data_IF_538342676221
#
_entry.id   IF_538342676221
#
_cell.length_a   1.000
_cell.length_b   1.000
_cell.length_c   1.000
_cell.angle_alpha   90.00
_cell.angle_beta   90.00
_cell.angle_gamma   90.00
#
_symmetry.space_group_name_H-M   'P 1'
#
loop_
_entity.id
_entity.type
_entity.pdbx_description
1 polymer ?
#
# COMPACT_ATOMS: atom_id res chain seq x y z
N UNK A 1 33.72 -60.05 56.23
CA UNK A 1 35.09 -58.97 56.65
C UNK A 1 35.12 -58.17 56.20
N UNK A 2 35.23 -56.85 56.92
CA UNK A 2 36.10 -55.97 57.04
C UNK A 2 35.88 -54.68 55.62
N UNK A 3 34.95 -53.79 55.79
CA UNK A 3 35.24 -52.21 56.64
C UNK A 3 36.66 -51.35 55.72
N UNK A 4 36.00 -50.38 54.94
CA UNK A 4 36.41 -49.18 55.76
C UNK A 4 35.78 -47.95 54.69
N UNK A 5 34.56 -47.20 54.67
CA UNK A 5 35.14 -46.02 55.32
C UNK A 5 36.28 -44.89 55.11
N UNK A 6 35.15 -43.79 54.29
CA UNK A 6 36.19 -42.64 54.24
C UNK A 6 35.57 -41.48 54.04
N UNK A 7 34.60 -41.08 54.81
CA UNK A 7 34.46 -39.41 53.90
C UNK A 7 34.96 -38.53 53.43
N UNK A 8 35.30 -37.69 52.68
CA UNK A 8 35.63 -36.01 52.85
C UNK A 8 34.54 -35.37 51.87
N UNK A 9 34.09 -34.63 52.59
CA UNK A 9 34.54 -32.67 51.85
C UNK A 9 33.00 -32.47 50.98
N UNK A 10 32.20 -31.87 51.45
CA UNK A 10 31.47 -30.77 51.22
C UNK A 10 31.84 -29.73 50.87
N UNK A 11 32.43 -29.22 49.55
CA UNK A 11 32.61 -27.76 49.31
C UNK A 11 31.74 -26.90 48.51
N UNK A 12 30.83 -26.75 49.33
CA UNK A 12 29.58 -25.57 48.66
C UNK A 12 30.34 -24.10 48.21
N UNK A 13 30.35 -23.84 46.77
CA UNK A 13 30.26 -23.07 46.33
C UNK A 13 29.00 -22.34 45.75
N UNK A 14 29.11 -21.22 46.57
CA UNK A 14 28.36 -19.74 46.56
C UNK A 14 28.88 -19.79 45.48
N UNK A 15 27.67 -19.36 44.11
CA UNK A 15 27.89 -18.35 43.20
C UNK A 15 26.82 -17.51 43.27
N UNK A 16 26.94 -16.41 43.48
CA UNK A 16 26.28 -15.33 43.34
C UNK A 16 25.34 -15.05 42.06
N UNK A 17 24.13 -15.27 42.23
CA UNK A 17 23.33 -14.76 41.30
C UNK A 17 23.37 -13.39 40.64
N UNK A 18 23.80 -13.11 39.65
CA UNK A 18 23.66 -11.99 39.07
C UNK A 18 22.31 -11.75 39.04
N UNK A 19 21.46 -10.99 39.30
CA UNK A 19 20.34 -10.65 39.04
C UNK A 19 20.55 -10.10 37.84
N UNK A 20 20.57 -10.08 36.66
CA UNK A 20 20.21 -9.31 35.35
C UNK A 20 18.77 -8.72 35.70
N UNK A 21 18.33 -7.83 35.85
CA UNK A 21 17.17 -7.18 35.85
C UNK A 21 17.42 -6.65 34.40
N UNK A 22 16.72 -7.29 33.86
CA UNK A 22 16.31 -6.57 32.35
C UNK A 22 15.34 -5.83 32.74
N UNK A 23 15.25 -4.72 33.24
CA UNK A 23 14.12 -3.50 32.90
C UNK A 23 13.47 -3.48 31.20
N UNK A 24 12.79 -4.22 31.34
CA UNK A 24 11.72 -4.35 29.67
C UNK A 24 10.38 -3.48 30.40
N UNK A 25 11.34 -2.20 29.75
CA UNK A 25 10.82 -0.55 29.59
C UNK A 25 9.29 -1.20 28.45
N UNK A 26 8.33 -0.93 29.16
CA UNK A 26 7.15 -1.42 28.70
C UNK A 26 6.99 -0.72 27.36
N UNK A 27 7.71 -0.54 26.24
CA UNK A 27 7.49 0.49 25.64
C UNK A 27 6.80 -0.39 24.83
N UNK A 28 5.90 -1.11 24.05
CA UNK A 28 5.50 -1.74 23.58
C UNK A 28 5.13 -0.74 22.06
N UNK A 29 6.66 -0.20 21.79
CA UNK A 29 6.28 0.55 20.06
C UNK A 29 5.64 -0.74 19.24
N UNK A 30 4.37 -0.20 19.33
CA UNK A 30 3.13 -0.70 17.76
C UNK A 30 4.31 -0.66 16.55
N UNK A 31 5.52 -1.52 16.51
CA UNK A 31 5.79 -1.86 15.22
C UNK A 31 4.85 -1.21 14.15
N UNK A 32 4.80 -0.10 14.10
CA UNK A 32 4.13 0.57 12.93
C UNK A 32 4.45 -0.65 11.56
N UNK A 33 3.49 -1.13 10.72
CA UNK A 33 3.60 -1.78 9.96
C UNK A 33 4.24 -0.88 8.81
N UNK A 34 5.37 -0.99 8.29
CA UNK A 34 6.62 -0.86 7.05
C UNK A 34 6.24 -1.82 5.65
N UNK A 35 6.15 -0.83 4.78
CA UNK A 35 5.57 -1.77 3.34
C UNK A 35 6.51 -0.90 2.47
N UNK A 36 7.83 -1.13 1.97
CA UNK A 36 8.54 -0.62 0.79
C UNK A 36 8.35 -0.55 -0.91
N UNK A 37 8.11 0.96 -0.95
CA UNK A 37 7.52 1.37 -2.37
C UNK A 37 8.20 2.54 -3.31
N UNK A 38 8.51 1.97 -3.96
CA UNK A 38 9.55 2.62 -5.00
C UNK A 38 11.20 3.72 -4.02
N UNK A 39 11.44 2.15 -3.21
CA UNK A 39 12.80 2.98 -2.59
C UNK A 39 12.44 3.19 -0.97
N UNK A 40 11.23 3.79 -0.62
CA UNK A 40 10.91 4.44 0.81
C UNK A 40 9.81 3.52 1.30
N UNK A 41 9.90 3.74 2.53
CA UNK A 41 9.40 2.76 3.72
C UNK A 41 7.58 3.77 3.37
N UNK A 42 6.70 3.35 3.11
CA UNK A 42 5.38 3.39 3.82
C UNK A 42 4.85 2.95 4.90
N UNK A 43 4.47 3.89 6.19
CA UNK A 43 4.02 3.94 7.07
C UNK A 43 2.62 3.60 7.29
N UNK A 44 1.73 2.81 7.92
CA UNK A 44 0.49 2.82 8.22
C UNK A 44 0.30 3.96 8.61
N UNK A 45 0.58 4.72 9.88
CA UNK A 45 0.36 5.63 10.87
C UNK A 45 0.24 6.76 9.75
N UNK A 46 0.66 7.00 8.59
CA UNK A 46 0.79 8.15 7.87
C UNK A 46 -0.19 8.04 6.95
N UNK A 47 -1.12 9.30 6.14
CA UNK A 47 -1.86 9.61 5.17
C UNK A 47 -1.15 8.79 3.70
N UNK A 48 -2.14 8.60 2.87
CA UNK A 48 -1.87 8.16 1.45
C UNK A 48 -0.80 9.15 0.26
N UNK A 49 -1.35 10.68 1.16
CA UNK A 49 -0.03 11.54 0.00
C UNK A 49 1.38 11.82 1.35
N UNK A 50 1.16 11.71 2.25
CA UNK A 50 2.43 11.67 2.99
C UNK A 50 3.33 10.93 2.56
N UNK A 51 2.79 9.75 2.18
CA UNK A 51 4.10 8.16 2.27
C UNK A 51 4.02 8.72 0.52
N UNK A 52 3.17 8.52 -0.36
CA UNK A 52 3.17 8.55 -1.93
C UNK A 52 4.82 9.53 -2.15
N UNK A 53 4.42 10.92 -1.39
CA UNK A 53 5.49 11.77 -1.60
C UNK A 53 6.97 11.17 -1.60
N UNK A 54 6.76 10.72 -0.58
CA UNK A 54 8.21 9.89 -0.38
C UNK A 54 8.40 8.48 -1.78
N UNK A 55 7.98 8.63 -2.06
CA UNK A 55 8.16 7.32 -3.42
C UNK A 55 8.53 8.11 -4.38
N UNK A 56 9.85 7.19 -4.85
CA UNK A 56 10.29 7.52 -6.18
C UNK A 56 9.63 7.07 -7.86
N UNK A 57 8.63 6.04 -7.29
CA UNK A 57 8.09 5.58 -8.11
C UNK A 57 7.01 6.52 -8.52
N UNK A 58 6.41 7.45 -7.53
CA UNK A 58 4.98 7.99 -7.97
C UNK A 58 4.82 9.28 -8.20
N UNK A 59 6.27 9.67 -8.08
CA UNK A 59 7.03 11.14 -8.48
C UNK A 59 6.17 11.91 -9.46
N UNK A 60 5.12 11.28 -10.56
CA UNK A 60 4.66 11.90 -11.62
C UNK A 60 3.16 11.94 -11.07
N UNK A 61 2.74 10.60 -10.40
CA UNK A 61 1.25 11.03 -9.62
C UNK A 61 1.78 12.06 -8.98
N UNK A 62 2.26 12.13 -7.66
CA UNK A 62 2.59 13.42 -6.64
C UNK A 62 2.27 14.79 -7.54
N UNK A 63 2.76 14.73 -8.54
CA UNK A 63 2.58 15.64 -9.43
C UNK A 63 1.41 16.03 -9.79
N UNK A 64 1.00 15.21 -10.20
CA UNK A 64 -0.31 15.05 -10.99
C UNK A 64 -1.64 15.47 -9.95
N UNK A 65 -1.38 14.90 -9.06
CA UNK A 65 -2.16 14.93 -7.78
C UNK A 65 -2.21 16.42 -7.34
N UNK A 66 -1.00 17.26 -7.14
CA UNK A 66 -0.55 18.56 -6.87
C UNK A 66 -1.25 19.53 -7.85
N UNK A 67 -1.15 18.75 -9.13
CA UNK A 67 -1.77 20.20 -10.17
C UNK A 67 -3.19 20.26 -9.78
N UNK A 68 -3.86 19.28 -9.65
CA UNK A 68 -5.09 18.93 -9.84
C UNK A 68 -6.33 19.74 -8.42
N UNK A 69 -5.05 20.03 -7.43
CA UNK A 69 -5.76 20.07 -5.96
C UNK A 69 -6.33 18.99 -5.22
N UNK A 70 -5.81 17.97 -5.73
CA UNK A 70 -6.58 17.12 -4.81
C UNK A 70 -6.12 16.77 -4.10
N UNK A 71 -4.90 16.87 -3.24
CA UNK A 71 -4.25 16.94 -2.23
C UNK A 71 -4.55 16.89 -0.72
N UNK A 72 -5.51 17.62 -0.96
CA UNK A 72 -6.22 17.69 0.85
C UNK A 72 -7.34 16.76 0.78
N UNK A 73 -8.26 16.43 -0.24
CA UNK A 73 -9.26 15.60 -1.04
C UNK A 73 -8.62 13.72 -0.33
N UNK A 74 -7.42 14.11 -0.82
CA UNK A 74 -7.12 12.42 -0.79
C UNK A 74 -6.28 12.41 0.83
N UNK A 75 -5.77 13.37 1.65
CA UNK A 75 -5.34 13.46 2.47
C UNK A 75 -6.20 13.51 3.70
N UNK A 76 -7.93 13.81 3.27
CA UNK A 76 -8.83 13.56 4.00
C UNK A 76 -9.36 12.22 5.29
N UNK A 77 -10.36 12.58 5.86
CA UNK A 77 -10.60 11.09 6.42
C UNK A 77 -11.49 9.86 5.53
N UNK A 78 -10.58 9.14 5.25
CA UNK A 78 -11.25 7.90 3.79
C UNK A 78 -12.00 6.94 4.75
N UNK A 79 -12.72 5.84 4.64
CA UNK A 79 -11.20 5.06 3.55
C UNK A 79 -11.11 5.32 2.37
N UNK A 80 -10.04 5.28 2.10
CA UNK A 80 -10.11 5.38 0.47
C UNK A 80 -8.78 3.82 0.03
N UNK A 81 -9.45 3.26 -0.98
CA UNK A 81 -8.76 2.24 -2.17
C UNK A 81 -7.86 3.02 -3.43
N UNK A 82 -6.95 3.64 -3.28
CA UNK A 82 -6.25 4.06 -4.14
C UNK A 82 -5.20 3.32 -5.19
N UNK A 83 -5.39 3.11 -6.42
CA UNK A 83 -4.76 2.60 -7.38
C UNK A 83 -3.97 3.47 -7.98
N UNK A 84 -1.99 3.25 -7.65
CA UNK A 84 -1.44 4.33 -7.95
C UNK A 84 -0.81 4.18 -9.20
N UNK A 85 -0.90 4.20 -10.51
CA UNK A 85 0.26 4.01 -11.26
C UNK A 85 1.52 4.46 -11.10
N UNK A 86 2.86 3.90 -11.19
CA UNK A 86 4.37 4.34 -11.43
C UNK A 86 4.59 4.71 -12.29
N UNK A 87 5.74 5.55 -12.57
CA UNK A 87 6.49 6.34 -13.55
C UNK A 87 6.45 5.95 -14.53
N UNK A 88 6.54 4.66 -14.29
CA UNK A 88 6.74 3.77 -15.87
C UNK A 88 5.23 3.30 -16.28
N UNK A 89 4.03 3.69 -15.58
CA UNK A 89 3.12 3.63 -16.25
C UNK A 89 2.65 4.43 -17.00
N UNK A 90 2.66 5.57 -16.18
CA UNK A 90 2.46 6.75 -17.12
C UNK A 90 3.58 6.78 -18.17
N UNK A 91 5.12 6.71 -18.48
CA UNK A 91 5.77 6.39 -20.13
C UNK A 91 4.61 5.59 -20.78
N UNK A 92 4.06 4.36 -20.37
CA UNK A 92 3.60 3.95 -21.49
C UNK A 92 2.30 4.57 -22.23
N UNK A 93 1.91 5.65 -21.44
CA UNK A 93 0.77 6.73 -22.57
C UNK A 93 1.30 7.45 -23.95
N UNK A 94 1.03 7.39 -24.95
CA UNK A 94 1.22 8.13 -25.79
C UNK A 94 2.05 9.41 -25.31
N UNK A 95 3.73 9.82 -26.05
CA UNK A 95 4.31 10.79 -25.82
C UNK A 95 3.51 12.05 -26.08
N UNK A 96 3.45 13.10 -24.78
CA UNK A 96 3.26 13.86 -24.64
C UNK A 96 1.62 14.06 -23.87
N UNK A 97 0.94 13.12 -23.99
CA UNK A 97 0.39 12.64 -23.02
C UNK A 97 0.35 13.79 -21.62
N UNK A 98 1.15 12.95 -21.10
CA UNK A 98 0.94 13.63 -19.56
C UNK A 98 0.82 14.94 -19.41
N UNK A 99 2.35 15.71 -19.93
CA UNK A 99 2.44 16.83 -20.51
C UNK A 99 0.95 18.11 -20.50
N UNK A 100 0.45 17.46 -21.61
CA UNK A 100 -0.90 18.02 -21.92
C UNK A 100 -2.08 18.30 -20.63
N UNK A 101 -2.18 16.66 -19.41
CA UNK A 101 -3.10 16.67 -18.59
C UNK A 101 -2.55 17.29 -17.29
N UNK A 102 -1.33 17.77 -17.54
CA UNK A 102 -1.28 18.93 -16.68
C UNK A 102 -1.40 20.19 -16.92
N UNK A 103 -1.72 20.64 -18.38
CA UNK A 103 -1.50 21.93 -18.52
C UNK A 103 -3.41 22.42 -17.61
N UNK A 104 -3.24 23.21 -17.07
CA UNK A 104 -4.39 24.44 -16.31
C UNK A 104 -5.80 24.53 -17.45
N UNK A 105 -5.57 24.36 -18.34
CA UNK A 105 -6.82 23.65 -19.53
C UNK A 105 -7.70 22.64 -19.43
N UNK A 106 -6.75 21.12 -19.27
CA UNK A 106 -6.96 20.45 -19.08
C UNK A 106 -7.13 19.62 -17.53
N UNK A 107 -7.04 20.29 -16.00
CA UNK A 107 -7.76 20.00 -14.64
C UNK A 107 -8.41 19.57 -14.91
N UNK A 108 -9.65 19.34 -15.46
CA UNK A 108 -10.92 18.99 -15.13
C UNK A 108 -10.95 17.20 -15.84
N UNK A 109 -10.46 17.05 -17.13
CA UNK A 109 -9.75 15.98 -17.84
C UNK A 109 -8.84 15.11 -16.21
N UNK A 110 -7.54 15.86 -15.76
CA UNK A 110 -6.59 15.37 -15.07
C UNK A 110 -7.71 15.11 -13.42
N UNK A 111 -8.11 15.65 -13.05
CA UNK A 111 -9.21 15.16 -11.84
C UNK A 111 -10.03 14.02 -12.14
N UNK A 112 -11.01 13.85 -13.31
CA UNK A 112 -11.05 12.68 -13.73
C UNK A 112 -10.61 11.31 -13.46
N UNK A 113 -9.27 11.88 -14.35
CA UNK A 113 -8.61 10.47 -14.14
C UNK A 113 -7.93 9.91 -12.73
N UNK A 114 -7.68 11.41 -12.09
CA UNK A 114 -6.85 10.87 -10.98
C UNK A 114 -7.73 10.25 -9.89
N UNK A 115 -9.56 11.07 -10.13
CA UNK A 115 -10.30 10.36 -9.11
C UNK A 115 -10.89 9.06 -9.70
N UNK A 116 -10.86 8.25 -10.92
CA UNK A 116 -11.39 7.61 -11.44
C UNK A 116 -9.97 6.31 -10.68
N UNK A 117 -9.55 6.48 -10.67
CA UNK A 117 -8.34 5.41 -9.85
C UNK A 117 -8.81 5.11 -8.40
N UNK A 118 -9.44 5.96 -7.78
CA UNK A 118 -9.60 6.22 -5.95
C UNK A 118 -11.03 5.47 -6.13
N UNK A 119 -11.25 4.40 -5.31
CA UNK A 119 -12.57 3.50 -5.15
C UNK A 119 -12.64 3.80 -3.61
N UNK A 120 -13.80 4.28 -3.22
CA UNK A 120 -13.78 4.80 -1.74
C UNK A 120 -14.37 3.25 -1.27
N UNK A 121 -13.93 3.75 0.37
CA UNK A 121 -13.93 2.26 1.13
C UNK A 121 -12.19 1.89 1.17
N UNK A 122 -11.94 1.15 1.71
CA UNK A 122 -10.40 -0.08 2.11
C UNK A 122 -11.00 -1.35 1.50
N UNK A 123 -10.31 -1.57 0.22
CA UNK A 123 -11.13 -2.65 -0.27
C UNK A 123 -9.46 -3.52 -0.36
N UNK A 124 -8.82 -4.68 0.47
CA UNK A 124 -7.77 -5.31 0.31
C UNK A 124 -7.88 -6.19 -0.70
N UNK A 125 -6.79 -6.99 -1.12
CA UNK A 125 -6.36 -7.82 -2.03
C UNK A 125 -7.17 -8.97 -1.86
N UNK A 126 -7.28 -9.36 -0.47
CA UNK A 126 -8.26 -10.60 -0.09
C UNK A 126 -9.73 -9.87 -0.16
N UNK A 127 -9.82 -8.75 -0.37
CA UNK A 127 -11.34 -8.73 -0.51
C UNK A 127 -11.61 -8.73 -1.93
N UNK A 128 -10.73 -7.99 -2.83
CA UNK A 128 -10.70 -7.75 -4.38
C UNK A 128 -10.77 -9.05 -4.52
N UNK A 129 -10.13 -10.64 -4.11
CA UNK A 129 -10.32 -11.59 -4.54
C UNK A 129 -12.01 -12.45 -4.23
N UNK A 130 -12.24 -12.03 -3.32
CA UNK A 130 -13.65 -12.54 -2.99
C UNK A 130 -14.71 -12.23 -3.42
N UNK A 131 -14.43 -10.66 -3.91
CA UNK A 131 -15.79 -10.25 -5.27
C UNK A 131 -15.37 -10.81 -6.07
N UNK A 132 -14.21 -10.96 -6.97
CA UNK A 132 -13.80 -11.73 -8.21
C UNK A 132 -14.66 -13.35 -7.81
N UNK A 133 -14.13 -13.73 -6.97
CA UNK A 133 -14.95 -15.18 -6.94
C UNK A 133 -16.46 -14.85 -6.37
N UNK A 134 -17.12 -14.26 -6.26
CA UNK A 134 -18.32 -13.65 -6.21
C UNK A 134 -18.97 -13.59 -7.41
N UNK A 135 -18.44 -12.30 -8.16
CA UNK A 135 -18.69 -12.29 -8.93
C UNK A 135 -18.20 -12.81 -10.45
N UNK A 136 -18.21 -14.48 -10.41
CA UNK A 136 -18.09 -15.03 -11.64
C UNK A 136 -17.11 -14.99 -12.19
N UNK A 137 -15.71 -14.45 -11.61
CA UNK A 137 -14.52 -14.39 -12.26
C UNK A 137 -14.19 -12.60 -12.70
N UNK A 138 -15.00 -11.79 -12.27
CA UNK A 138 -15.03 -10.50 -12.30
C UNK A 138 -15.64 -10.06 -11.34
N UNK A 139 -15.17 -8.38 -10.55
CA UNK A 139 -15.42 -7.49 -9.82
C UNK A 139 -15.58 -6.05 -10.12
N UNK A 140 -16.73 -5.68 -10.11
CA UNK A 140 -16.72 -4.18 -10.74
C UNK A 140 -16.69 -3.45 -9.38
N UNK A 141 -15.88 -2.20 -9.66
CA UNK A 141 -15.53 -1.16 -8.10
C UNK A 141 -16.11 0.19 -9.04
N UNK A 142 -16.74 0.65 -8.41
CA UNK A 142 -17.39 2.01 -8.38
C UNK A 142 -15.58 3.10 -7.43
N UNK A 143 -15.88 3.58 -8.92
CA UNK A 143 -14.69 5.10 -8.58
C UNK A 143 -15.33 6.51 -7.87
N UNK A 144 -14.50 7.13 -7.30
CA UNK A 144 -15.10 8.47 -6.96
C UNK A 144 -15.09 9.27 -8.16
N UNK A 145 -14.26 9.09 -9.13
CA UNK A 145 -15.23 10.03 -10.53
C UNK A 145 -16.81 9.54 -11.22
N UNK A 146 -17.22 8.24 -10.52
CA UNK A 146 -18.54 8.01 -10.49
C UNK A 146 -18.26 6.67 -11.66
N UNK A 147 -17.49 6.49 -12.48
CA UNK A 147 -16.57 5.08 -13.23
C UNK A 147 -16.76 3.83 -12.60
N UNK A 148 -16.56 3.15 -13.68
CA UNK A 148 -16.88 1.53 -13.44
C UNK A 148 -15.14 1.10 -13.54
N UNK A 149 -14.17 0.82 -12.29
CA UNK A 149 -13.27 -0.57 -12.68
C UNK A 149 -13.32 -2.01 -12.56
N UNK A 150 -13.05 -2.81 -13.92
CA UNK A 150 -13.21 -4.12 -13.40
C UNK A 150 -11.80 -4.70 -13.12
N UNK A 151 -12.39 -5.68 -12.02
CA UNK A 151 -10.78 -6.39 -11.26
C UNK A 151 -11.45 -7.62 -11.91
N UNK A 152 -10.26 -8.23 -12.41
CA UNK A 152 -10.63 -9.75 -12.52
C UNK A 152 -8.93 -10.24 -11.82
N UNK A 153 -8.70 -11.62 -12.39
CA UNK A 153 -7.57 -12.21 -11.88
C UNK A 153 -7.16 -12.82 -12.90
N UNK A 154 -5.81 -12.58 -13.82
CA UNK A 154 -5.19 -12.99 -15.14
C UNK A 154 -3.29 -13.43 -14.43
N UNK A 155 -3.23 -14.57 -14.56
CA UNK A 155 -1.96 -15.27 -14.16
C UNK A 155 -1.52 -15.04 -12.60
N UNK A 156 -2.53 -14.94 -12.09
CA UNK A 156 -2.15 -15.71 -10.43
C UNK A 156 -2.46 -13.55 -9.79
N UNK A 157 -2.69 -12.80 -10.46
CA UNK A 157 -2.68 -11.21 -10.17
C UNK A 157 -3.79 -10.86 -10.35
N UNK A 158 -4.03 -9.61 -9.49
CA UNK A 158 -5.29 -8.75 -10.04
C UNK A 158 -4.96 -7.88 -10.89
N UNK A 159 -5.57 -8.16 -11.85
CA UNK A 159 -6.53 -7.42 -13.15
C UNK A 159 -6.90 -5.89 -13.12
N UNK A 160 -6.91 -4.76 -13.31
CA UNK A 160 -7.96 -4.16 -13.28
C UNK A 160 -8.27 -3.58 -15.22
N UNK A 161 -9.51 -3.77 -15.65
CA UNK A 161 -9.54 -3.12 -16.78
C UNK A 161 -10.57 -2.25 -16.95
N UNK A 162 -10.36 -0.82 -17.27
CA UNK A 162 -11.09 0.25 -17.49
C UNK A 162 -12.00 0.63 -18.46
N UNK A 163 -12.62 1.65 -18.29
CA UNK A 163 -13.76 1.77 -19.26
C UNK A 163 -13.70 1.47 -20.99
N UNK A 164 -12.49 2.18 -21.09
CA UNK A 164 -11.93 1.85 -22.40
C UNK A 164 -11.48 0.64 -22.88
N UNK A 165 -11.14 -0.36 -22.15
CA UNK A 165 -10.88 -1.77 -22.24
C UNK A 165 -8.89 -1.57 -21.86
N UNK A 166 -8.49 -0.64 -21.33
CA UNK A 166 -7.39 -0.50 -21.01
C UNK A 166 -6.89 -1.85 -19.78
N UNK A 167 -5.62 -2.25 -19.71
CA UNK A 167 -5.67 -2.96 -18.66
C UNK A 167 -4.25 -2.34 -17.94
N UNK A 168 -4.63 -2.93 -16.62
CA UNK A 168 -3.79 -2.83 -15.64
C UNK A 168 -3.05 -3.58 -14.37
N UNK A 169 -1.72 -4.23 -14.56
CA UNK A 169 -2.10 -5.27 -13.22
C UNK A 169 -1.65 -4.30 -11.72
N UNK A 170 -1.81 -4.83 -10.78
CA UNK A 170 -1.70 -4.63 -9.62
C UNK A 170 0.15 -5.72 -9.54
N UNK A 171 0.55 -4.69 -9.07
CA UNK A 171 2.25 -5.18 -8.95
C UNK A 171 2.72 -5.49 -7.67
N UNK A 172 2.08 -4.19 -6.89
CA UNK A 172 2.01 -4.18 -5.21
C UNK A 172 0.93 -4.57 -4.74
N UNK A 173 0.50 -4.94 -3.64
CA UNK A 173 -1.18 -4.77 -2.66
C UNK A 173 -0.91 -4.72 -1.39
N UNK A 174 -1.73 -3.96 -0.86
CA UNK A 174 -2.13 -4.04 0.58
C UNK A 174 -1.04 -3.13 1.57
N UNK A 175 -0.64 -2.43 0.21
CA UNK A 175 -0.08 -1.06 0.90
C UNK A 175 -0.67 0.17 1.71
N UNK A 176 -0.54 -0.55 3.62
CA UNK A 176 -1.33 0.33 4.32
C UNK A 176 -1.07 1.88 4.38
N UNK A 177 -2.26 2.68 4.99
CA UNK A 177 -2.34 3.98 5.10
C UNK A 177 -2.93 4.14 6.43
N UNK A 178 -3.55 4.97 6.57
CA UNK A 178 -4.00 5.96 8.11
C UNK A 178 -5.22 5.59 7.23
N UNK A 179 -4.99 6.39 6.40
CA UNK A 179 -6.54 6.96 5.88
C UNK A 179 -7.19 5.80 4.78
N UNK A 180 -6.16 4.87 4.43
CA UNK A 180 -7.04 3.93 3.31
C UNK A 180 -6.00 2.77 2.64
N UNK A 181 -5.89 2.70 1.53
CA UNK A 181 -5.10 1.81 1.29
C UNK A 181 -4.27 2.11 -0.47
N UNK A 182 -3.41 1.62 -0.58
CA UNK A 182 -2.27 1.75 -2.05
C UNK A 182 -2.60 0.52 -2.48
N UNK A 183 -2.80 0.04 -3.96
CA UNK A 183 -2.70 -0.82 -4.51
C UNK A 183 -1.52 -0.25 -5.93
N UNK A 184 -0.68 -0.37 -6.25
CA UNK A 184 0.65 0.38 -6.84
C UNK A 184 -0.04 -0.64 -8.29
N UNK A 185 0.20 0.13 -9.27
CA UNK A 185 -0.21 -0.69 -10.79
C UNK A 185 0.80 -0.42 -11.61
N UNK A 186 0.35 -1.19 -12.69
CA UNK A 186 1.82 -1.23 -13.80
C UNK A 186 1.20 -0.35 -15.41
N UNK A 187 0.38 0.79 -15.26
CA UNK A 187 -0.51 0.90 -15.98
C UNK A 187 -1.47 1.91 -15.48
N UNK A 188 -1.81 3.22 -16.50
CA UNK A 188 -3.04 4.37 -15.93
C UNK A 188 -3.96 3.47 -16.38
N UNK A 189 -5.38 3.77 -15.58
CA UNK A 189 -6.72 3.75 -16.15
C UNK A 189 -7.27 4.71 -16.56
N UNK A 190 -8.03 4.71 -17.87
CA UNK A 190 -8.66 6.25 -18.36
C UNK A 190 -10.04 6.01 -18.19
N UNK A 191 -10.61 6.93 -17.42
CA UNK A 191 -12.28 7.01 -17.77
C UNK A 191 -12.82 6.98 -18.79
N UNK A 192 -14.20 6.66 -19.34
CA UNK A 192 -14.48 6.71 -20.66
C UNK A 192 -14.09 8.06 -21.33
#
# INVERSE_FOLDING_TARGET
MLKFSTAAALTLALLPLAACTTMNDGNADVAASTTTVGGAAMYDSRNIIENAVNSRDHTTLVAAVKAAGLVETLSGPGPFTVFAPTNAAFAKLPAGTVDTLLQPANLATLQSVLTYHVVPGRVTAADLLAKIRAGGGQARLATVQGGQLTASVMGGRVMLTDGKGGMAHVTQADVMQSNGIIHVTDAVSLPD
#
